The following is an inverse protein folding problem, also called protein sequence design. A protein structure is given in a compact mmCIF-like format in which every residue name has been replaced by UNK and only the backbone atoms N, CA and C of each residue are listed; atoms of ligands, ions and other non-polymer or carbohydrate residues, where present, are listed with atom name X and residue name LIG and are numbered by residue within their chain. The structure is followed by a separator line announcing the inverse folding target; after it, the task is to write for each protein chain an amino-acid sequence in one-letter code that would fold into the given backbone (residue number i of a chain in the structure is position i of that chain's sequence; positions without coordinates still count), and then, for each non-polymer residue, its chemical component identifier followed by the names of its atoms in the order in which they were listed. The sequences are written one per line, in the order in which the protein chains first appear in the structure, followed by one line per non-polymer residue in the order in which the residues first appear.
data_IF_575759301839
#
_entry.id   IF_575759301839
#
_cell.length_a   1.000
_cell.length_b   1.000
_cell.length_c   1.000
_cell.angle_alpha   90.00
_cell.angle_beta   90.00
_cell.angle_gamma   90.00
#
_symmetry.space_group_name_H-M   'P 1'
#
loop_
_entity.id
_entity.type
_entity.pdbx_description
1 polymer ?
#
# COMPACT_ATOMS: atom_id res chain seq x y z
N UNK A 1 62.93 18.26 -18.88
CA UNK A 1 62.68 17.03 -19.54
C UNK A 1 61.64 16.19 -18.62
N UNK A 2 60.67 17.20 -19.04
CA UNK A 2 60.10 16.39 -19.93
C UNK A 2 58.66 15.18 -19.89
N UNK A 3 57.11 15.56 -19.60
CA UNK A 3 56.02 14.88 -19.38
C UNK A 3 56.12 13.77 -19.96
N UNK A 4 54.57 12.89 -20.53
CA UNK A 4 54.27 11.93 -19.92
C UNK A 4 53.77 10.88 -21.13
N UNK A 5 53.99 9.75 -20.50
CA UNK A 5 53.65 8.21 -21.03
C UNK A 5 51.87 8.22 -20.84
N UNK A 6 50.99 8.38 -21.31
CA UNK A 6 50.47 8.29 -22.76
C UNK A 6 50.91 6.94 -23.25
N UNK A 7 49.71 6.06 -23.26
CA UNK A 7 49.82 4.61 -23.99
C UNK A 7 48.24 4.25 -23.81
N UNK A 8 47.83 3.92 -24.70
CA UNK A 8 46.69 4.14 -25.84
C UNK A 8 45.45 3.73 -25.90
N UNK A 9 44.52 4.04 -26.35
CA UNK A 9 43.39 3.23 -26.73
C UNK A 9 43.20 3.16 -28.10
N UNK A 10 43.29 1.74 -28.51
CA UNK A 10 42.71 1.26 -29.80
C UNK A 10 43.21 -0.49 -30.02
N UNK A 11 42.42 -0.92 -29.41
CA UNK A 11 42.06 -2.24 -30.36
C UNK A 11 40.50 -2.73 -30.31
N UNK A 12 39.34 -2.15 -31.12
CA UNK A 12 39.06 -2.48 -32.13
C UNK A 12 38.38 -4.35 -31.98
N UNK A 13 37.17 -4.33 -32.53
CA UNK A 13 36.59 -5.18 -32.81
C UNK A 13 36.01 -6.06 -32.34
N UNK A 14 34.84 -7.04 -31.67
CA UNK A 14 33.88 -7.85 -32.08
C UNK A 14 34.15 -9.16 -30.77
N UNK A 15 33.48 -8.69 -29.82
CA UNK A 15 32.93 -9.78 -29.03
C UNK A 15 31.46 -9.42 -28.76
N UNK A 16 30.52 -10.64 -29.77
CA UNK A 16 29.59 -10.16 -29.67
C UNK A 16 28.81 -10.58 -28.11
N UNK A 17 28.20 -9.30 -27.58
CA UNK A 17 27.39 -9.26 -26.30
C UNK A 17 26.22 -10.42 -26.76
N UNK A 18 26.25 -10.94 -25.19
CA UNK A 18 25.75 -12.19 -25.25
C UNK A 18 24.31 -11.35 -25.49
N UNK A 19 23.26 -11.91 -25.95
CA UNK A 19 22.04 -11.14 -26.47
C UNK A 19 21.56 -12.18 -25.18
N UNK A 20 21.68 -11.51 -23.59
CA UNK A 20 21.07 -11.84 -22.53
C UNK A 20 19.62 -10.84 -22.88
N UNK A 21 19.04 -11.32 -23.38
CA UNK A 21 17.76 -10.64 -23.06
C UNK A 21 16.98 -10.99 -21.47
N UNK A 22 17.20 -9.63 -20.94
CA UNK A 22 16.82 -9.37 -19.84
C UNK A 22 15.61 -8.93 -20.05
N UNK A 23 15.04 -9.69 -19.43
CA UNK A 23 13.53 -9.69 -19.29
C UNK A 23 12.87 -8.85 -18.88
N UNK A 24 12.78 -7.43 -19.75
CA UNK A 24 12.35 -6.37 -18.75
C UNK A 24 10.75 -6.21 -17.95
N UNK A 25 10.09 -7.61 -18.37
CA UNK A 25 9.03 -8.14 -17.81
C UNK A 25 8.57 -8.24 -16.40
N UNK A 26 10.47 -8.08 -15.77
CA UNK A 26 10.18 -9.10 -14.31
C UNK A 26 9.99 -7.71 -13.44
N UNK A 27 10.44 -6.53 -13.90
CA UNK A 27 10.81 -4.88 -12.49
C UNK A 27 9.43 -4.63 -13.20
N UNK A 28 8.42 -4.59 -13.56
CA UNK A 28 7.04 -4.28 -13.92
C UNK A 28 5.62 -4.75 -13.34
N UNK A 29 5.72 -5.85 -13.06
CA UNK A 29 5.01 -6.87 -11.96
C UNK A 29 5.22 -7.00 -10.61
N UNK A 30 6.40 -6.28 -10.30
CA UNK A 30 6.67 -6.03 -8.99
C UNK A 30 5.94 -4.85 -7.79
N UNK A 31 5.25 -3.84 -8.60
CA UNK A 31 5.08 -2.57 -7.96
C UNK A 31 3.56 -2.83 -8.13
N UNK A 32 2.86 -3.98 -8.50
CA UNK A 32 1.27 -3.94 -8.26
C UNK A 32 0.81 -4.48 -6.82
N UNK A 33 1.82 -4.29 -5.77
CA UNK A 33 0.81 -4.98 -4.77
C UNK A 33 1.58 -4.32 -3.23
N UNK A 34 1.91 -2.73 -3.67
CA UNK A 34 1.97 -2.02 -2.44
C UNK A 34 0.54 -2.00 -2.16
N UNK A 35 0.12 -2.36 -1.56
CA UNK A 35 -1.44 -2.99 0.01
C UNK A 35 -1.27 -0.75 0.34
N UNK A 36 -1.85 -0.39 -0.06
CA UNK A 36 -1.99 1.14 0.71
C UNK A 36 -2.25 0.57 2.47
N UNK A 37 -1.13 0.94 3.19
CA UNK A 37 -1.57 0.78 4.39
C UNK A 37 -2.53 1.36 4.83
N UNK A 38 -3.61 0.15 4.97
CA UNK A 38 -4.79 0.34 5.51
C UNK A 38 -5.29 0.98 7.06
N UNK A 39 -4.37 1.73 7.51
CA UNK A 39 -4.07 2.17 9.11
C UNK A 39 -5.02 3.19 9.03
N UNK A 40 -6.31 3.34 9.73
CA UNK A 40 -7.09 3.94 9.70
C UNK A 40 -6.74 5.70 9.80
N UNK A 41 -6.72 6.59 9.31
CA UNK A 41 -6.05 7.73 9.49
C UNK A 41 -7.21 8.24 10.57
N UNK A 42 -5.79 9.23 11.29
CA UNK A 42 -6.22 9.76 12.44
C UNK A 42 -7.94 10.45 11.95
N UNK A 43 -9.05 10.47 13.01
CA UNK A 43 -10.25 10.85 12.21
C UNK A 43 -10.27 12.52 12.40
N UNK A 44 -9.28 13.22 13.13
CA UNK A 44 -8.89 14.72 13.86
C UNK A 44 -7.39 14.81 13.05
N UNK A 45 -6.87 14.12 12.15
CA UNK A 45 -5.73 14.19 11.24
C UNK A 45 -6.22 15.36 9.86
N UNK A 46 -5.99 16.25 9.57
CA UNK A 46 -6.66 17.63 8.56
C UNK A 46 -6.48 17.24 7.36
N UNK A 47 -7.27 16.92 6.65
CA UNK A 47 -7.87 16.66 4.91
C UNK A 47 -7.09 17.52 4.18
N UNK A 48 -6.18 16.43 3.21
CA UNK A 48 -5.41 17.34 2.05
C UNK A 48 -6.00 18.23 1.53
N UNK A 49 -5.05 19.18 1.32
CA UNK A 49 -6.22 20.37 0.37
C UNK A 49 -6.06 19.74 -1.50
N UNK A 50 -7.53 20.35 -1.59
CA UNK A 50 -7.68 19.81 -2.99
C UNK A 50 -7.31 20.90 -3.71
N UNK A 51 -6.73 19.98 -5.27
CA UNK A 51 -6.54 21.02 -6.81
C UNK A 51 -7.80 21.86 -7.45
N UNK A 52 -7.23 22.75 -8.06
CA UNK A 52 -8.32 23.33 -8.90
C UNK A 52 -8.90 22.41 -9.78
N UNK A 53 -8.38 21.20 -10.26
CA UNK A 53 -9.45 20.20 -10.39
C UNK A 53 -10.67 19.91 -9.81
N UNK A 54 -10.05 19.65 -9.11
CA UNK A 54 -11.13 18.92 -7.84
C UNK A 54 -12.47 19.70 -7.73
N UNK A 55 -12.21 21.13 -7.46
CA UNK A 55 -13.16 22.13 -7.39
C UNK A 55 -14.46 22.00 -8.58
N UNK A 56 -13.36 22.30 -9.77
CA UNK A 56 -13.96 21.82 -10.92
C UNK A 56 -15.17 20.46 -11.42
N UNK A 57 -14.53 19.65 -10.40
CA UNK A 57 -15.00 18.46 -10.90
C UNK A 57 -16.50 18.66 -9.53
N UNK A 58 -16.48 19.35 -8.51
CA UNK A 58 -17.73 19.47 -7.75
C UNK A 58 -18.60 19.97 -8.08
N UNK A 59 -18.10 21.37 -9.21
CA UNK A 59 -19.20 22.23 -9.72
C UNK A 59 -19.59 21.53 -11.12
N UNK A 60 -18.95 20.73 -11.90
CA UNK A 60 -19.51 20.09 -12.76
C UNK A 60 -20.28 18.88 -12.64
N UNK A 61 -19.68 18.16 -11.78
CA UNK A 61 -20.35 16.42 -11.70
C UNK A 61 -21.94 16.24 -11.58
N UNK A 62 -22.73 17.23 -11.03
CA UNK A 62 -24.02 17.63 -10.35
C UNK A 62 -24.31 17.84 -12.05
N UNK A 63 -23.79 18.44 -12.97
CA UNK A 63 -24.26 19.05 -13.90
C UNK A 63 -24.16 17.85 -15.02
N UNK A 64 -22.98 16.91 -15.26
CA UNK A 64 -22.79 16.03 -15.72
C UNK A 64 -23.65 14.90 -15.41
N UNK A 65 -23.46 14.34 -14.43
CA UNK A 65 -24.40 13.03 -13.58
C UNK A 65 -26.34 13.41 -14.15
N UNK A 66 -26.85 14.47 -14.05
CA UNK A 66 -28.31 15.23 -14.52
C UNK A 66 -28.30 14.61 -15.92
N UNK A 67 -27.25 15.21 -16.57
CA UNK A 67 -27.01 14.55 -18.21
C UNK A 67 -27.04 13.09 -18.83
N UNK A 68 -26.47 12.51 -17.81
CA UNK A 68 -25.97 11.49 -18.06
C UNK A 68 -26.32 10.56 -16.80
N UNK A 69 -27.45 10.27 -15.99
CA UNK A 69 -27.80 9.48 -14.82
C UNK A 69 -27.79 7.61 -15.38
N UNK A 70 -27.43 7.42 -16.06
CA UNK A 70 -27.30 6.21 -16.51
C UNK A 70 -25.66 5.55 -16.52
N UNK A 71 -24.92 6.64 -16.89
CA UNK A 71 -23.18 6.78 -17.21
C UNK A 71 -22.39 6.22 -15.97
N UNK A 72 -21.22 5.19 -15.72
CA UNK A 72 -20.49 4.88 -14.79
C UNK A 72 -20.06 6.26 -14.27
N UNK A 73 -19.35 6.58 -13.01
CA UNK A 73 -18.61 7.24 -12.32
C UNK A 73 -17.01 7.71 -13.11
N UNK A 74 -16.46 6.22 -14.06
CA UNK A 74 -15.74 6.31 -14.68
C UNK A 74 -15.94 7.34 -15.76
N UNK A 75 -16.99 6.97 -16.44
CA UNK A 75 -17.40 7.62 -17.65
C UNK A 75 -17.60 9.44 -17.55
N UNK A 76 -18.07 9.86 -16.91
CA UNK A 76 -18.47 10.89 -15.55
C UNK A 76 -16.62 11.56 -15.71
N UNK A 77 -15.99 10.33 -15.19
CA UNK A 77 -14.64 11.36 -14.87
C UNK A 77 -14.05 11.05 -16.46
N UNK A 78 -14.08 10.32 -17.36
CA UNK A 78 -13.60 10.74 -18.63
C UNK A 78 -13.76 12.28 -19.08
N UNK A 79 -15.33 12.52 -19.41
CA UNK A 79 -15.91 13.70 -19.84
C UNK A 79 -15.53 14.66 -19.07
N UNK A 80 -15.37 14.97 -17.56
CA UNK A 80 -14.72 16.09 -17.38
C UNK A 80 -13.81 16.34 -17.82
N UNK A 81 -12.73 15.07 -16.96
CA UNK A 81 -11.47 15.47 -17.80
C UNK A 81 -10.94 16.08 -18.89
N UNK A 82 -11.83 15.67 -20.23
CA UNK A 82 -11.86 16.14 -21.08
C UNK A 82 -12.03 17.82 -21.49
N UNK A 83 -13.22 18.59 -20.86
CA UNK A 83 -13.92 19.23 -20.26
C UNK A 83 -12.58 20.31 -19.65
N UNK A 84 -11.89 19.59 -18.81
CA UNK A 84 -10.88 20.70 -17.94
C UNK A 84 -9.87 21.01 -18.94
N UNK A 85 -9.34 20.18 -19.42
CA UNK A 85 -8.46 20.19 -21.08
C UNK A 85 -8.84 21.18 -21.39
N UNK A 86 -10.29 21.47 -22.23
CA UNK A 86 -10.38 22.31 -23.72
C UNK A 86 -10.66 23.59 -22.50
N UNK A 87 -11.25 24.04 -21.36
CA UNK A 87 -11.26 25.07 -20.51
C UNK A 87 -9.93 26.01 -20.62
N UNK A 88 -9.89 27.54 -21.18
CA UNK A 88 -8.76 28.18 -21.34
C UNK A 88 -8.08 28.53 -19.43
N UNK A 89 -7.03 29.01 -19.55
CA UNK A 89 -6.40 29.61 -18.72
C UNK A 89 -6.85 30.65 -17.60
N UNK A 90 -7.58 31.65 -18.25
CA UNK A 90 -8.73 32.39 -17.63
C UNK A 90 -9.64 31.91 -17.12
N UNK A 91 -10.19 30.96 -17.39
CA UNK A 91 -11.18 30.20 -16.95
C UNK A 91 -10.72 29.11 -15.75
N UNK A 92 -9.90 28.54 -15.86
CA UNK A 92 -9.02 27.87 -14.00
C UNK A 92 -8.15 28.88 -13.38
N UNK A 93 -8.13 30.07 -13.83
CA UNK A 93 -7.55 31.00 -12.59
C UNK A 93 -8.72 30.90 -11.41
N UNK A 94 -10.21 31.00 -11.84
CA UNK A 94 -10.73 30.86 -10.25
C UNK A 94 -10.64 30.08 -9.81
N UNK A 95 -10.77 28.63 -10.27
CA UNK A 95 -10.25 27.43 -9.65
C UNK A 95 -9.01 27.46 -8.64
N UNK A 96 -7.90 27.92 -9.47
CA UNK A 96 -6.36 27.96 -9.14
C UNK A 96 -6.69 29.01 -7.69
N UNK A 97 -7.33 29.94 -7.87
CA UNK A 97 -7.27 30.70 -6.64
C UNK A 97 -8.38 29.80 -5.45
N UNK A 98 -9.28 29.38 -6.10
CA UNK A 98 -10.05 28.51 -5.01
C UNK A 98 -9.16 27.34 -4.24
N UNK A 99 -8.08 26.50 -4.57
CA UNK A 99 -6.93 25.59 -4.29
C UNK A 99 -5.68 26.28 -3.70
N UNK A 100 -5.33 27.74 -3.67
CA UNK A 100 -4.54 28.27 -3.27
C UNK A 100 -4.86 27.95 -1.76
N UNK A 101 -6.28 28.89 -1.90
CA UNK A 101 -7.18 29.33 -0.02
C UNK A 101 -7.15 27.91 0.13
N UNK A 102 -7.78 26.71 -0.40
CA UNK A 102 -7.74 25.37 0.66
C UNK A 102 -6.44 24.82 0.59
N UNK A 103 -5.25 25.03 -0.38
CA UNK A 103 -3.52 25.02 0.47
C UNK A 103 -3.23 25.88 1.65
N UNK A 104 -3.33 26.98 1.99
CA UNK A 104 -3.11 28.04 3.07
C UNK A 104 -4.27 27.33 4.07
N UNK A 105 -5.86 26.90 4.10
CA UNK A 105 -6.66 26.31 5.09
C UNK A 105 -5.75 25.15 5.39
N UNK A 106 -5.28 23.85 4.87
CA UNK A 106 -4.82 22.64 5.11
C UNK A 106 -3.54 23.33 5.50
N UNK A 107 -2.75 23.78 5.17
CA UNK A 107 -1.10 24.23 5.85
C UNK A 107 -1.56 24.70 7.44
N UNK A 108 -2.42 25.48 7.75
CA UNK A 108 -3.21 26.11 8.98
C UNK A 108 -3.42 25.27 9.85
N UNK A 109 -4.34 24.46 9.03
CA UNK A 109 -5.04 22.86 10.18
C UNK A 109 -3.99 22.05 10.45
N UNK A 110 -2.56 21.78 9.55
CA UNK A 110 -2.02 21.16 9.91
C UNK A 110 -0.85 21.23 10.94
N UNK A 111 -0.64 22.78 10.72
CA UNK A 111 0.45 23.83 11.67
C UNK A 111 -0.43 23.49 12.93
N UNK A 112 -1.87 23.43 13.09
CA UNK A 112 -2.55 23.58 14.41
C UNK A 112 -2.35 21.72 15.07
N UNK A 113 -2.00 21.14 14.06
CA UNK A 113 -2.60 19.49 14.14
C UNK A 113 -0.88 18.85 14.96
N UNK A 114 -1.62 18.48 15.98
CA UNK A 114 -0.26 16.93 16.73
C UNK A 114 -0.67 16.02 16.51
N UNK A 115 -0.30 15.55 15.88
CA UNK A 115 -0.29 13.83 15.90
C UNK A 115 -0.21 13.14 17.34
N UNK A 116 -1.65 12.41 17.42
CA UNK A 116 -1.85 10.97 18.49
C UNK A 116 0.36 10.67 18.63
N UNK A 117 0.43 10.85 19.56
CA UNK A 117 1.21 10.12 19.81
C UNK A 117 0.96 8.84 20.09
N UNK A 118 2.11 7.76 19.50
CA UNK A 118 1.97 6.38 19.79
C UNK A 118 1.98 5.78 20.83
N UNK A 119 0.38 5.56 21.30
CA UNK A 119 0.14 4.94 22.09
C UNK A 119 0.98 3.52 22.84
N UNK A 120 1.45 3.34 24.04
CA UNK A 120 2.29 2.09 23.97
C UNK A 120 1.08 1.50 24.19
N UNK A 121 1.00 0.16 23.63
CA UNK A 121 0.14 -1.49 23.43
C UNK A 121 -0.41 -1.51 25.21
N UNK A 122 -2.12 -1.33 25.12
CA UNK A 122 -2.56 -1.27 26.60
C UNK A 122 -1.69 -2.08 28.08
N UNK A 123 -0.86 -3.57 27.08
CA UNK A 123 -1.06 -4.52 27.96
C UNK A 123 0.97 -4.36 28.22
N UNK A 124 1.84 -3.47 27.79
CA UNK A 124 2.99 -2.56 27.80
C UNK A 124 2.90 -2.04 29.00
N UNK A 125 4.08 -1.94 30.03
CA UNK A 125 4.02 -0.82 31.16
C UNK A 125 5.41 -0.28 31.35
N UNK A 126 5.69 1.21 31.23
CA UNK A 126 6.93 2.04 31.73
C UNK A 126 7.35 1.95 32.74
N UNK A 127 8.52 1.21 33.30
CA UNK A 127 9.13 1.56 34.80
C UNK A 127 10.71 1.57 34.84
N UNK A 128 11.03 2.47 35.46
CA UNK A 128 12.83 2.98 35.54
C UNK A 128 13.44 2.19 36.46
N UNK A 129 14.43 1.75 35.77
CA UNK A 129 15.14 1.27 37.35
C UNK A 129 15.90 1.82 38.19
N UNK A 130 15.74 1.71 39.51
CA UNK A 130 16.25 2.49 40.73
C UNK A 130 17.77 2.98 40.65
N UNK A 131 18.46 1.92 39.89
CA UNK A 131 20.12 1.82 40.33
C UNK A 131 20.90 2.40 38.75
N UNK A 132 20.00 2.94 37.98
CA UNK A 132 20.63 2.65 36.58
C UNK A 132 19.96 4.37 35.77
N UNK A 133 18.22 4.38 36.57
CA UNK A 133 17.94 5.69 35.77
C UNK A 133 17.18 5.37 34.56
N UNK A 134 17.81 3.76 34.02
CA UNK A 134 17.11 3.67 31.96
C UNK A 134 15.66 3.34 32.62
N UNK A 135 14.83 3.67 31.45
CA UNK A 135 13.84 2.97 31.26
C UNK A 135 13.50 1.64 30.71
N UNK A 136 13.11 1.16 31.11
CA UNK A 136 12.79 -0.17 30.31
C UNK A 136 11.12 -0.06 30.49
N UNK A 137 10.72 -1.07 29.20
CA UNK A 137 9.34 -1.47 28.99
C UNK A 137 8.67 -3.16 29.28
N UNK A 138 8.42 -3.17 30.14
CA UNK A 138 7.98 -5.06 30.54
C UNK A 138 6.14 -5.02 30.12
N UNK A 139 5.70 -6.02 29.29
CA UNK A 139 4.16 -6.48 29.01
C UNK A 139 4.11 -6.96 30.08
N UNK A 140 2.67 -7.04 31.01
CA UNK A 140 2.03 -7.41 32.24
C UNK A 140 1.56 -8.97 31.73
N UNK A 141 1.32 -9.39 30.36
CA UNK A 141 0.51 -10.18 30.26
C UNK A 141 1.70 -11.62 29.58
N UNK A 142 2.72 -11.08 28.83
CA UNK A 142 4.08 -11.97 28.06
C UNK A 142 5.27 -12.43 29.07
N UNK A 143 4.81 -11.38 30.25
CA UNK A 143 6.47 -10.83 31.15
C UNK A 143 7.33 -10.38 30.26
N UNK A 144 7.60 -10.46 28.92
CA UNK A 144 8.48 -9.57 28.25
C UNK A 144 8.94 -8.26 28.42
N UNK A 145 10.66 -7.85 28.75
CA UNK A 145 11.27 -6.75 29.28
C UNK A 145 11.98 -6.56 27.64
N UNK A 146 11.84 -5.76 27.02
CA UNK A 146 12.45 -4.43 26.46
C UNK A 146 12.74 -3.22 26.65
N UNK A 147 14.24 -2.83 26.35
CA UNK A 147 15.01 -1.59 26.53
C UNK A 147 14.24 -0.76 25.04
N UNK A 148 13.45 -0.88 24.36
CA UNK A 148 13.25 -0.27 23.26
C UNK A 148 11.03 -0.34 23.54
N UNK A 149 11.19 0.89 23.18
CA UNK A 149 9.44 1.23 22.79
C UNK A 149 9.15 0.53 22.12
N UNK A 150 8.15 -0.80 22.90
CA UNK A 150 7.42 -1.70 21.87
C UNK A 150 6.58 -1.05 20.88
N UNK A 151 6.51 -1.17 19.64
CA UNK A 151 5.63 -0.10 18.40
C UNK A 151 4.34 -1.03 18.79
N UNK A 152 3.46 -0.30 18.74
CA UNK A 152 2.04 -1.14 18.85
C UNK A 152 1.65 -2.19 17.53
N UNK A 153 2.46 -3.62 17.31
CA UNK A 153 2.38 -4.02 16.69
C UNK A 153 0.49 -4.18 15.55
N UNK A 154 1.02 -3.83 14.16
CA UNK A 154 0.19 -3.53 13.27
C UNK A 154 -1.18 -4.34 13.63
N UNK A 155 -1.97 -3.98 13.95
CA UNK A 155 -3.78 -4.60 14.34
C UNK A 155 -3.52 -5.35 12.91
N UNK A 156 -3.76 -6.97 13.21
CA UNK A 156 -3.89 -7.84 11.93
C UNK A 156 -5.49 -7.55 12.28
N UNK A 157 -5.45 -6.76 10.87
CA UNK A 157 -7.22 -7.10 10.38
C UNK A 157 -8.14 -8.27 9.91
N UNK A 158 -8.66 -8.47 11.00
CA UNK A 158 -9.11 -9.98 10.94
C UNK A 158 -9.88 -9.96 9.56
N UNK A 159 -8.82 -10.92 8.72
CA UNK A 159 -9.72 -11.48 7.68
C UNK A 159 -11.26 -11.20 7.75
N UNK A 160 -11.70 -10.38 6.74
CA UNK A 160 -13.08 -10.48 6.47
C UNK A 160 -13.39 -11.63 6.47
N UNK A 161 -14.85 -12.08 7.14
CA UNK A 161 -15.39 -13.82 7.06
C UNK A 161 -16.06 -13.58 5.66
N UNK A 162 -15.83 -14.72 4.79
CA UNK A 162 -16.57 -14.58 3.36
C UNK A 162 -17.99 -15.04 4.10
N UNK A 163 -18.49 -14.70 3.55
CA UNK A 163 -19.57 -14.39 3.74
C UNK A 163 -20.14 -16.10 3.24
N UNK A 164 -21.45 -16.63 4.01
CA UNK A 164 -21.66 -18.21 3.69
C UNK A 164 -22.08 -18.68 2.81
N UNK A 165 -22.98 -17.76 2.04
CA UNK A 165 -23.66 -17.81 0.58
C UNK A 165 -22.29 -17.35 -0.42
N UNK A 166 -21.58 -17.23 -0.61
CA UNK A 166 -20.27 -16.86 -1.52
C UNK A 166 -19.98 -17.60 -1.98
N UNK A 167 -19.97 -18.07 -3.44
CA UNK A 167 -19.16 -19.45 -4.31
C UNK A 167 -17.95 -19.40 -3.82
N UNK A 168 -17.60 -20.82 -3.32
CA UNK A 168 -16.51 -20.92 -2.94
C UNK A 168 -15.20 -20.75 -4.46
N UNK A 169 -14.01 -20.52 -3.91
CA UNK A 169 -13.09 -19.60 -4.92
C UNK A 169 -12.98 -21.75 -5.70
N UNK A 170 -12.53 -21.64 -7.06
CA UNK A 170 -12.31 -22.79 -7.80
C UNK A 170 -11.23 -23.09 -7.19
N UNK A 171 -11.10 -24.07 -6.99
CA UNK A 171 -9.86 -25.24 -6.79
C UNK A 171 -8.65 -24.60 -7.19
N UNK A 172 -7.21 -24.89 -6.48
CA UNK A 172 -6.12 -24.45 -7.53
C UNK A 172 -5.59 -26.17 -8.29
N UNK A 173 -5.08 -26.36 -8.92
CA UNK A 173 -4.51 -27.63 -9.32
C UNK A 173 -3.41 -28.43 -8.39
N UNK A 174 -3.08 -27.88 -7.63
CA UNK A 174 -2.22 -28.28 -6.40
C UNK A 174 -3.43 -29.47 -5.12
N UNK A 175 -4.93 -28.62 -4.85
CA UNK A 175 -5.60 -29.09 -4.42
C UNK A 175 -6.49 -30.88 -5.05
N UNK A 176 -6.28 -30.06 -6.52
CA UNK A 176 -6.98 -31.43 -7.37
C UNK A 176 -5.75 -32.56 -7.29
N UNK A 177 -4.69 -32.39 -7.19
CA UNK A 177 -3.42 -33.23 -6.63
C UNK A 177 -3.53 -34.29 -5.40
N UNK A 178 -4.15 -33.03 -4.86
CA UNK A 178 -3.29 -33.57 -3.31
C UNK A 178 -5.00 -34.30 -3.03
N UNK A 179 -6.61 -34.36 -3.58
CA UNK A 179 -7.45 -34.87 -3.66
C UNK A 179 -7.86 -36.48 -3.88
N UNK A 180 -6.79 -36.46 -5.22
CA UNK A 180 -6.31 -37.60 -6.09
C UNK A 180 -5.41 -38.42 -4.69
N UNK A 181 -4.52 -37.86 -4.90
CA UNK A 181 -3.27 -39.01 -3.45
C UNK A 181 -3.73 -38.85 -2.51
N UNK A 182 -4.76 -38.21 -1.86
CA UNK A 182 -5.27 -39.05 -0.29
C UNK A 182 -6.33 -39.63 -0.66
N UNK A 183 -6.90 -39.79 -1.74
CA UNK A 183 -8.18 -40.73 -1.73
C UNK A 183 -7.34 -42.47 -1.91
N UNK A 184 -6.02 -42.31 -2.01
CA UNK A 184 -5.13 -43.47 -1.78
C UNK A 184 -5.15 -43.79 -0.61
N UNK A 185 -3.39 -42.99 -0.22
CA UNK A 185 -3.46 -43.07 0.84
C UNK A 185 -4.46 -42.97 2.00
N UNK A 186 -5.53 -42.73 2.27
CA UNK A 186 -6.07 -43.43 2.88
C UNK A 186 -7.23 -44.41 3.07
N UNK A 187 -7.06 -45.20 1.96
CA UNK A 187 -7.74 -46.57 1.53
C UNK A 187 -6.16 -47.05 2.29
N UNK A 188 -5.28 -46.76 2.05
CA UNK A 188 -3.94 -47.92 2.38
C UNK A 188 -3.66 -47.73 4.09
N UNK A 189 -4.60 -46.19 4.91
CA UNK A 189 -4.15 -45.58 6.30
C UNK A 189 -5.51 -45.87 6.66
N UNK A 190 -6.97 -46.62 7.64
CA UNK A 190 -7.43 -46.01 7.39
C UNK A 190 -7.86 -45.46 8.99
N UNK A 191 -6.74 -45.79 9.51
CA UNK A 191 -6.36 -44.88 10.91
C UNK A 191 -5.67 -44.08 11.24
N UNK A 192 -5.06 -43.62 10.24
CA UNK A 192 -4.22 -42.59 10.00
C UNK A 192 -4.63 -40.88 9.83
N UNK A 193 -4.48 -40.17 10.52
CA UNK A 193 -5.20 -38.37 10.73
C UNK A 193 -4.74 -37.91 10.16
N UNK A 194 -5.61 -36.92 9.50
CA UNK A 194 -5.39 -36.19 8.35
C UNK A 194 -4.03 -35.19 8.24
N UNK A 195 -3.14 -34.78 9.43
CA UNK A 195 -2.05 -34.03 9.95
C UNK A 195 -1.58 -34.93 9.44
N UNK A 196 -1.16 -36.68 9.72
CA UNK A 196 -0.12 -37.10 9.44
C UNK A 196 0.23 -37.37 8.18
N UNK A 197 -0.77 -37.75 7.53
CA UNK A 197 -0.45 -37.99 5.89
C UNK A 197 0.18 -36.88 5.13
N UNK A 198 -0.35 -35.93 5.48
CA UNK A 198 0.13 -34.24 5.18
C UNK A 198 1.64 -33.85 5.19
N UNK A 199 2.56 -34.80 6.39
CA UNK A 199 3.76 -34.66 6.47
C UNK A 199 4.74 -35.69 5.65
N UNK A 200 4.59 -36.90 5.43
CA UNK A 200 4.99 -37.91 4.74
C UNK A 200 5.37 -37.04 3.12
#
# INVERSE_FOLDING_TARGET
SEAPFNYPWKCSHNRPRPLIFKTFTSFALERRTMVKSDRPKDPNAPKRAKSAYFFFMDDVRDKVKKKHPTAGIGELGKLMGEMWSKLSEKEKLPYQKKADKDKERYNAEKEAYVPPTPQMPKDWAEAQDPNTGKTYYYNRKTSETTWSRPEAAPLKLKKKKKDPDAPKRAKSAYFFFMDAVRGKTKADNPTATIGELGKL
#
